data_IF_635670016301
#
_entry.id   IF_635670016301
#
_cell.length_a   1.000
_cell.length_b   1.000
_cell.length_c   1.000
_cell.angle_alpha   90.00
_cell.angle_beta   90.00
_cell.angle_gamma   90.00
#
_symmetry.space_group_name_H-M   'P 1'
#
loop_
_entity.id
_entity.type
_entity.pdbx_description
1 polymer ?
#
# COMPACT_ATOMS: atom_id res chain seq x y z
N UNK A 1 -0.94 8.81 -23.04
CA UNK A 1 -1.82 7.41 -22.33
C UNK A 1 -2.82 8.39 -21.97
N UNK A 2 -4.08 7.60 -21.93
CA UNK A 2 -5.58 8.55 -21.31
C UNK A 2 -5.64 8.40 -19.68
N UNK A 3 -5.48 8.89 -18.79
CA UNK A 3 -5.78 8.94 -17.93
C UNK A 3 -7.33 8.43 -17.60
N UNK A 4 -7.18 7.47 -16.48
CA UNK A 4 -8.61 6.45 -16.31
C UNK A 4 -9.36 6.85 -15.26
N UNK A 5 -8.76 7.53 -14.32
CA UNK A 5 -8.69 7.59 -13.10
C UNK A 5 -7.99 9.53 -12.32
N UNK A 6 -8.49 10.17 -11.71
CA UNK A 6 -8.45 11.26 -11.42
C UNK A 6 -6.75 10.93 -10.11
N UNK A 7 -7.00 9.57 -9.34
CA UNK A 7 -6.35 9.52 -8.31
C UNK A 7 -5.78 7.83 -8.74
N UNK A 8 -4.29 7.68 -8.89
CA UNK A 8 -4.05 6.17 -9.13
C UNK A 8 -3.25 5.59 -7.93
N UNK A 9 -3.53 4.82 -7.15
CA UNK A 9 -2.78 3.74 -6.46
C UNK A 9 -1.96 2.69 -6.85
N UNK A 10 -0.88 2.75 -6.59
CA UNK A 10 -0.48 1.35 -6.85
C UNK A 10 0.52 0.71 -5.52
N UNK A 11 -0.35 -0.62 -5.14
CA UNK A 11 0.19 -1.56 -4.02
C UNK A 11 0.66 -2.52 -4.20
N UNK A 12 2.33 -2.91 -4.13
CA UNK A 12 3.00 -3.90 -3.73
C UNK A 12 3.86 -3.77 -2.76
N UNK A 13 3.81 -5.29 -2.20
CA UNK A 13 4.94 -5.51 -1.58
C UNK A 13 6.19 -5.30 -1.94
N UNK A 14 6.60 -5.29 -3.16
CA UNK A 14 7.81 -4.79 -3.61
C UNK A 14 7.92 -3.54 -4.18
N UNK A 15 7.15 -2.64 -3.63
CA UNK A 15 7.50 -0.93 -3.96
C UNK A 15 8.51 -0.47 -2.28
N UNK A 16 9.68 0.22 -2.70
CA UNK A 16 10.68 0.24 -2.66
C UNK A 16 11.60 -1.17 -1.61
N UNK A 17 10.95 -2.51 -1.48
CA UNK A 17 11.41 -3.90 -1.37
C UNK A 17 11.40 -4.60 -2.48
N UNK A 18 12.55 -4.47 -2.67
CA UNK A 18 13.37 -5.67 -3.73
C UNK A 18 13.31 -6.79 -2.97
N UNK A 19 12.71 -7.38 -3.63
CA UNK A 19 12.20 -9.31 -3.23
C UNK A 19 12.34 -10.00 -4.76
N UNK A 20 11.92 -9.39 -5.62
CA UNK A 20 11.86 -10.38 -7.05
C UNK A 20 11.61 -9.74 -8.39
N UNK A 21 11.39 -10.71 -9.49
CA UNK A 21 11.08 -9.48 -10.69
C UNK A 21 9.71 -8.35 -10.41
N UNK A 22 9.01 -8.61 -9.51
CA UNK A 22 7.67 -7.72 -9.39
C UNK A 22 8.49 -6.16 -9.36
N UNK A 23 9.54 -5.79 -8.44
CA UNK A 23 10.05 -4.75 -8.33
C UNK A 23 10.57 -3.92 -9.41
N UNK A 24 11.10 -5.03 -10.37
CA UNK A 24 11.82 -4.45 -11.91
C UNK A 24 10.53 -3.82 -12.84
N UNK A 25 9.40 -4.75 -12.82
CA UNK A 25 7.96 -4.39 -13.31
C UNK A 25 7.70 -3.20 -12.62
N UNK A 26 7.16 -2.93 -11.61
CA UNK A 26 6.34 -1.44 -10.91
C UNK A 26 7.57 -0.47 -10.89
N UNK A 27 8.79 -0.92 -10.26
CA UNK A 27 9.62 0.28 -10.81
C UNK A 27 9.63 0.86 -12.50
N UNK A 28 10.00 0.22 -13.55
CA UNK A 28 9.97 0.38 -14.64
C UNK A 28 8.97 1.41 -15.30
N UNK A 29 7.66 0.86 -14.90
CA UNK A 29 6.18 1.07 -15.25
C UNK A 29 5.78 2.47 -14.45
N UNK A 30 6.33 2.55 -13.38
CA UNK A 30 6.32 3.96 -12.37
C UNK A 30 6.70 4.87 -12.91
N UNK A 31 7.68 5.09 -13.87
CA UNK A 31 8.38 6.32 -14.66
C UNK A 31 6.88 7.10 -15.67
N UNK A 32 6.22 5.99 -16.36
CA UNK A 32 5.14 6.32 -17.67
C UNK A 32 4.12 6.51 -16.71
N UNK A 33 3.81 6.09 -15.38
CA UNK A 33 2.71 6.52 -14.59
C UNK A 33 2.67 7.86 -14.07
N UNK A 34 3.93 8.12 -13.26
CA UNK A 34 4.35 9.14 -12.91
C UNK A 34 3.77 10.65 -14.23
N UNK A 35 4.88 10.35 -14.89
CA UNK A 35 4.57 11.24 -16.15
C UNK A 35 2.99 11.15 -17.02
N UNK A 36 2.41 10.78 -16.81
CA UNK A 36 0.65 10.76 -16.88
C UNK A 36 -0.16 11.17 -15.56
N UNK A 37 0.35 11.08 -14.43
CA UNK A 37 -0.86 11.25 -13.66
C UNK A 37 0.14 12.42 -12.56
N UNK A 38 1.13 12.45 -12.64
CA UNK A 38 1.69 13.26 -11.98
C UNK A 38 1.80 13.45 -10.09
N UNK A 39 1.39 14.19 -9.91
CA UNK A 39 1.32 14.40 -8.13
C UNK A 39 0.06 13.34 -7.80
N UNK A 40 -0.90 13.04 -8.63
CA UNK A 40 -2.13 12.36 -8.23
C UNK A 40 -1.31 10.94 -8.18
N UNK A 41 -0.71 9.94 -8.38
CA UNK A 41 0.29 8.92 -8.31
C UNK A 41 0.53 8.91 -7.56
N UNK A 42 0.17 7.23 -6.86
CA UNK A 42 0.78 7.18 -4.94
C UNK A 42 1.50 5.60 -5.33
N UNK A 43 2.55 5.11 -4.67
CA UNK A 43 2.82 3.74 -4.60
C UNK A 43 2.77 3.71 -3.37
N UNK A 44 2.20 2.33 -2.99
CA UNK A 44 2.01 1.88 -1.31
C UNK A 44 2.77 0.62 -1.58
N UNK A 45 3.91 0.73 -0.54
CA UNK A 45 5.08 -0.33 -0.43
C UNK A 45 4.51 -0.96 1.66
N UNK A 46 5.50 -1.73 1.88
CA UNK A 46 5.51 -2.00 3.42
C UNK A 46 6.84 -1.18 3.44
N UNK A 47 7.59 -0.62 4.69
CA UNK A 47 8.20 0.06 5.46
C UNK A 47 9.07 -1.17 6.27
N UNK A 48 10.39 -1.10 5.50
CA UNK A 48 11.57 -1.68 5.87
C UNK A 48 12.65 -1.05 6.05
N UNK A 49 12.77 -0.23 6.97
CA UNK A 49 14.25 0.87 7.80
C UNK A 49 15.01 0.11 6.79
N UNK A 50 15.80 -0.70 7.00
CA UNK A 50 17.15 -0.98 6.29
C UNK A 50 17.09 -0.94 4.61
N UNK A 51 15.82 -0.86 3.97
CA UNK A 51 15.56 -1.40 2.75
C UNK A 51 15.16 0.10 2.13
N UNK A 52 14.34 0.98 3.00
CA UNK A 52 14.14 2.22 2.48
C UNK A 52 15.25 3.09 2.30
N UNK A 53 16.28 2.74 3.50
CA UNK A 53 17.36 3.87 3.27
C UNK A 53 17.83 4.09 1.64
N UNK A 54 17.56 2.95 0.88
CA UNK A 54 18.29 3.01 -0.58
C UNK A 54 17.67 4.01 -1.49
N UNK A 55 16.31 3.85 -1.28
CA UNK A 55 15.07 3.57 -2.31
C UNK A 55 14.15 4.67 -2.18
N UNK A 56 14.53 5.41 -0.77
CA UNK A 56 12.94 6.26 -0.31
C UNK A 56 13.89 7.35 -0.04
N UNK A 57 13.26 8.61 -0.10
CA UNK A 57 13.24 9.67 0.12
C UNK A 57 11.93 10.71 1.04
N UNK A 58 12.40 10.28 2.70
CA UNK A 58 11.17 10.66 3.35
C UNK A 58 10.54 12.47 2.93
N UNK A 59 9.67 12.81 2.48
CA UNK A 59 8.95 13.96 2.91
C UNK A 59 7.81 14.44 3.66
N UNK A 60 7.22 15.77 4.17
CA UNK A 60 6.18 15.24 4.94
C UNK A 60 4.93 14.82 4.21
N UNK A 61 4.05 14.69 4.57
CA UNK A 61 2.91 13.76 3.89
C UNK A 61 1.59 15.20 3.49
N UNK A 62 1.42 15.13 2.42
CA UNK A 62 0.53 16.10 2.27
C UNK A 62 -0.89 16.65 3.21
N UNK A 63 -1.44 17.78 3.21
CA UNK A 63 -2.71 17.70 4.19
C UNK A 63 -3.76 16.72 3.70
N UNK A 64 -3.75 16.01 2.61
CA UNK A 64 -5.00 15.11 2.61
C UNK A 64 -4.68 13.90 3.06
N UNK A 65 -3.12 13.28 3.51
CA UNK A 65 -2.83 12.16 3.99
C UNK A 65 -2.99 12.66 5.15
N UNK A 66 -2.27 13.28 6.28
CA UNK A 66 -2.35 13.71 7.38
C UNK A 66 -3.33 13.29 8.78
N UNK A 67 -4.98 13.12 8.62
CA UNK A 67 -5.70 12.62 8.99
C UNK A 67 -5.98 11.30 8.89
N UNK A 68 -5.73 10.78 7.43
CA UNK A 68 -5.87 9.21 7.41
C UNK A 68 -4.63 8.44 8.23
N UNK A 69 -3.00 9.44 8.13
CA UNK A 69 -2.03 8.68 9.22
C UNK A 69 -2.54 9.01 10.61
N UNK A 70 -2.82 9.74 10.79
CA UNK A 70 -2.79 10.05 12.36
C UNK A 70 -3.96 9.24 12.89
N UNK A 71 -5.31 8.99 12.12
CA UNK A 71 -6.11 8.11 12.12
C UNK A 71 -5.60 6.50 12.45
N UNK A 72 -4.31 5.81 11.57
CA UNK A 72 -4.22 4.76 11.44
C UNK A 72 -2.74 4.42 12.58
N UNK A 73 -2.17 5.50 13.38
CA UNK A 73 -1.20 5.61 13.81
C UNK A 73 -1.95 5.17 15.25
N UNK A 74 -3.23 5.85 15.69
CA UNK A 74 -3.71 5.39 16.43
C UNK A 74 -4.04 3.82 17.10
N UNK A 75 -4.07 3.17 15.78
CA UNK A 75 -4.11 1.72 15.91
C UNK A 75 -2.80 0.81 15.66
N UNK A 76 -1.51 1.42 15.67
CA UNK A 76 -0.40 1.22 15.63
C UNK A 76 -0.26 0.88 14.21
N UNK A 77 -0.64 1.49 13.43
CA UNK A 77 0.03 1.48 11.72
C UNK A 77 0.34 2.77 11.41
N UNK A 78 2.08 3.20 11.43
CA UNK A 78 2.44 4.05 10.85
C UNK A 78 3.23 4.06 9.01
N UNK A 79 2.17 5.38 8.61
CA UNK A 79 2.65 5.66 7.27
C UNK A 79 3.80 6.83 7.33
N UNK A 80 4.55 5.83 6.65
CA UNK A 80 5.94 7.20 5.90
C UNK A 80 5.18 7.60 4.64
N UNK A 81 5.49 9.05 4.12
CA UNK A 81 5.77 9.85 3.16
C UNK A 81 6.77 10.21 2.23
N UNK A 82 6.46 9.83 0.53
CA UNK A 82 7.58 10.62 0.44
C UNK A 82 7.45 10.23 -1.37
N UNK A 83 8.92 10.01 -1.36
CA UNK A 83 9.24 9.31 -3.01
C UNK A 83 10.13 8.47 -2.75
N UNK A 84 9.63 7.56 -4.13
CA UNK A 84 10.56 6.28 -4.56
C UNK A 84 11.42 7.17 -5.33
N UNK A 85 13.07 7.09 -4.91
CA UNK A 85 13.97 6.77 -5.48
C UNK A 85 14.41 6.04 -6.55
N UNK A 86 13.54 6.68 -7.46
CA UNK A 86 13.43 5.62 -9.22
C UNK A 86 12.93 6.98 -10.48
N UNK A 87 13.46 6.48 -11.33
CA UNK A 87 13.02 7.27 -12.75
C UNK A 87 11.10 7.72 -12.68
N UNK A 88 11.10 8.88 -12.74
CA UNK A 88 10.22 9.95 -12.56
C UNK A 88 9.48 10.33 -10.93
N UNK A 89 10.46 9.37 -10.16
CA UNK A 89 10.42 9.90 -8.30
C UNK A 89 9.00 9.97 -8.23
N UNK A 90 7.74 9.29 -8.30
CA UNK A 90 6.64 8.90 -7.90
C UNK A 90 6.33 9.29 -6.41
N UNK A 91 4.96 9.45 -6.08
CA UNK A 91 4.94 9.62 -4.96
C UNK A 91 5.06 8.26 -3.80
N UNK A 92 5.49 8.41 -2.77
CA UNK A 92 5.43 6.71 -2.19
C UNK A 92 4.83 7.05 -0.49
N UNK A 93 4.06 5.85 -0.66
CA UNK A 93 3.77 5.73 1.14
C UNK A 93 3.78 4.69 1.38
N UNK A 94 5.03 4.54 2.51
CA UNK A 94 5.08 2.98 3.04
C UNK A 94 4.99 2.96 4.56
N UNK A 95 3.95 1.45 4.62
CA UNK A 95 3.45 1.41 6.16
C UNK A 95 4.06 0.50 6.81
N UNK A 96 4.57 1.38 8.08
CA UNK A 96 4.99 0.10 8.66
C UNK A 96 4.26 -0.24 9.80
N UNK A 97 3.79 -2.09 9.37
CA UNK A 97 2.48 -2.43 10.02
C UNK A 97 3.17 -3.39 11.78
N UNK A 98 4.47 -2.95 12.25
CA UNK A 98 5.13 -4.18 12.64
C UNK A 98 4.86 -3.87 14.14
N UNK A 99 3.76 -2.91 14.84
CA UNK A 99 3.09 -2.58 16.24
C UNK A 99 1.32 -3.29 15.82
N UNK A 100 0.86 -3.57 14.44
CA UNK A 100 -0.57 -3.97 13.77
C UNK A 100 0.16 -5.61 13.89
N UNK A 101 1.11 -5.91 13.93
CA UNK A 101 1.25 -7.31 13.69
C UNK A 101 0.00 -8.34 14.62
N UNK A 102 -0.27 -8.03 15.67
CA UNK A 102 -0.53 -8.64 17.33
C UNK A 102 -2.04 -8.77 16.64
N UNK A 103 -2.86 -8.50 15.15
CA UNK A 103 -4.01 -8.51 14.73
C UNK A 103 -4.09 -9.73 13.75
N UNK A 104 -3.08 -10.34 13.61
CA UNK A 104 -3.18 -10.97 12.45
C UNK A 104 -4.22 -12.43 12.13
N UNK A 105 -4.07 -12.85 13.73
CA UNK A 105 -5.29 -14.27 13.81
C UNK A 105 -6.91 -13.68 13.65
N UNK A 106 -7.10 -12.57 14.18
CA UNK A 106 -8.28 -11.72 13.65
C UNK A 106 -8.35 -11.54 12.29
N UNK A 107 -7.10 -10.84 11.47
CA UNK A 107 -7.31 -10.60 10.17
C UNK A 107 -7.41 -12.44 9.26
N UNK A 108 -7.01 -13.19 9.91
CA UNK A 108 -7.25 -14.13 8.96
C UNK A 108 -8.88 -15.17 9.70
N UNK A 109 -9.31 -15.02 10.54
CA UNK A 109 -10.57 -14.91 10.93
C UNK A 109 -11.74 -14.19 10.03
N UNK A 110 -11.43 -13.20 9.78
CA UNK A 110 -11.88 -12.20 8.99
C UNK A 110 -12.02 -12.58 7.56
N UNK A 111 -11.14 -13.06 6.99
CA UNK A 111 -10.83 -13.80 5.57
C UNK A 111 -11.52 -14.84 5.16
N UNK A 112 -11.36 -15.69 6.36
CA UNK A 112 -12.46 -16.96 6.16
C UNK A 112 -13.84 -16.97 5.97
N UNK A 113 -14.19 -15.97 7.12
CA UNK A 113 -15.78 -15.31 7.40
C UNK A 113 -16.35 -14.56 6.28
N UNK A 114 -15.92 -14.06 5.59
CA UNK A 114 -15.92 -13.04 4.39
C UNK A 114 -15.93 -13.49 3.16
N UNK A 115 -14.66 -14.63 2.61
CA UNK A 115 -14.54 -15.23 1.65
C UNK A 115 -13.81 -16.59 1.49
N UNK A 116 -13.78 -16.91 2.80
CA UNK A 116 -13.33 -18.33 2.78
C UNK A 116 -11.98 -19.34 2.34
N UNK A 117 -11.18 -17.71 3.03
CA UNK A 117 -9.29 -17.69 2.48
C UNK A 117 -8.77 -18.84 3.34
N UNK A 118 -8.58 -19.82 3.37
CA UNK A 118 -8.28 -20.92 4.36
C UNK A 118 -6.86 -20.15 4.84
N UNK A 119 -6.50 -19.99 5.59
CA UNK A 119 -5.12 -20.24 5.74
C UNK A 119 -4.36 -20.95 6.77
N UNK A 120 -4.81 -21.91 7.51
CA UNK A 120 -4.66 -23.57 8.24
C UNK A 120 -3.40 -23.47 8.20
N UNK A 121 -2.73 -23.68 6.77
CA UNK A 121 -1.23 -24.31 6.62
C UNK A 121 -0.33 -23.52 5.86
N UNK A 122 -1.01 -22.07 5.79
CA UNK A 122 0.05 -20.87 5.59
C UNK A 122 1.61 -21.23 5.98
N UNK A 123 2.49 -20.70 5.02
CA UNK A 123 3.90 -20.69 5.84
C UNK A 123 4.00 -19.27 6.23
N UNK A 124 5.46 -19.60 6.90
CA UNK A 124 5.48 -18.02 7.50
C UNK A 124 5.35 -16.41 6.64
N UNK A 125 5.99 -16.74 5.25
CA UNK A 125 6.15 -15.59 4.37
C UNK A 125 4.68 -15.10 4.19
N UNK A 126 3.34 -16.10 4.59
CA UNK A 126 2.26 -15.44 3.87
C UNK A 126 1.73 -14.36 5.00
N UNK A 127 2.36 -14.49 6.25
CA UNK A 127 1.71 -13.70 7.43
C UNK A 127 2.14 -12.46 7.50
N UNK A 128 3.01 -11.71 6.82
CA UNK A 128 3.77 -10.74 7.27
C UNK A 128 3.01 -9.40 6.21
N UNK A 129 2.76 -9.82 4.88
CA UNK A 129 2.12 -9.62 3.58
C UNK A 129 0.69 -9.67 3.81
N UNK A 130 -0.10 -10.48 4.69
CA UNK A 130 -1.50 -10.33 5.09
C UNK A 130 -1.88 -9.31 6.08
N UNK A 131 -1.01 -8.99 6.72
CA UNK A 131 -1.10 -8.12 7.52
C UNK A 131 -0.93 -6.46 7.05
N UNK A 132 0.10 -6.45 6.48
CA UNK A 132 0.74 -4.99 5.88
C UNK A 132 -0.88 -5.27 4.83
N UNK A 133 -1.27 -5.88 3.86
CA UNK A 133 -1.97 -5.77 2.46
C UNK A 133 -3.12 -5.35 3.34
N UNK A 134 -3.81 -5.87 4.57
CA UNK A 134 -5.24 -5.46 5.08
C UNK A 134 -4.55 -3.81 5.63
N UNK A 135 -3.63 -3.37 6.42
CA UNK A 135 -3.45 -2.13 6.54
C UNK A 135 -3.28 -1.04 5.56
N UNK A 136 -2.92 -1.84 4.01
CA UNK A 136 -2.97 -0.94 3.18
C UNK A 136 -4.65 -0.90 2.66
N UNK A 137 -4.98 -2.12 2.81
CA UNK A 137 -6.44 -1.70 2.39
C UNK A 137 -7.05 -0.64 3.20
N UNK A 138 -6.91 -0.93 4.53
CA UNK A 138 -7.21 0.29 5.46
C UNK A 138 -6.87 1.40 5.41
N UNK A 139 -5.29 2.36 4.71
CA UNK A 139 -5.00 3.30 4.50
C UNK A 139 -6.25 3.59 3.19
N UNK A 140 -5.65 3.00 1.82
CA UNK A 140 -7.06 3.13 0.94
C UNK A 140 -8.26 3.79 1.43
N UNK A 141 -8.94 2.87 2.13
CA UNK A 141 -10.51 3.61 2.95
C UNK A 141 -10.37 4.70 3.72
N UNK A 142 -9.77 4.76 4.02
CA UNK A 142 -9.13 6.38 4.83
C UNK A 142 -9.07 7.54 3.88
N UNK A 143 -7.81 7.46 3.11
CA UNK A 143 -7.58 8.61 2.07
C UNK A 143 -8.57 8.52 0.82
N UNK A 144 -9.38 7.56 0.36
CA UNK A 144 -10.98 7.87 -0.15
C UNK A 144 -11.71 8.79 0.37
N UNK A 145 -12.29 9.15 1.69
CA UNK A 145 -12.69 9.87 2.02
C UNK A 145 -12.23 11.43 2.23
N UNK A 146 -10.76 11.41 2.09
CA UNK A 146 -9.97 12.64 1.59
C UNK A 146 -10.38 13.34 0.09
N UNK A 147 -10.36 12.10 -0.67
CA UNK A 147 -10.44 12.04 -2.23
C UNK A 147 -12.12 12.17 -2.36
N UNK A 148 -12.75 13.42 -2.08
CA UNK A 148 -14.37 13.22 -2.21
C UNK A 148 -14.43 13.86 -3.43
N UNK A 149 -15.45 13.22 -4.01
CA UNK A 149 -15.76 13.36 -5.95
C UNK A 149 -14.62 13.14 -6.58
N UNK A 150 -13.34 12.58 -6.32
CA UNK A 150 -12.46 12.58 -7.31
C UNK A 150 -12.56 10.84 -7.54
N UNK A 151 -12.30 10.23 -8.51
CA UNK A 151 -12.14 8.92 -9.31
C UNK A 151 -10.91 8.41 -8.86
N UNK A 152 -11.51 7.59 -8.03
CA UNK A 152 -10.29 7.29 -7.68
C UNK A 152 -9.83 5.60 -7.89
N UNK A 153 -8.39 4.60 -8.55
CA UNK A 153 -8.00 3.47 -8.49
C UNK A 153 -7.22 3.26 -7.50
N UNK A 154 -7.23 1.88 -7.26
CA UNK A 154 -6.21 1.07 -6.18
C UNK A 154 -6.28 0.02 -7.18
N UNK A 155 -4.61 -0.41 -7.43
CA UNK A 155 -4.32 -1.33 -8.42
C UNK A 155 -3.39 -2.10 -7.65
N UNK A 156 -3.60 -3.22 -6.85
CA UNK A 156 -2.76 -4.28 -6.28
C UNK A 156 -2.00 -5.51 -7.24
N UNK A 157 -0.65 -5.41 -7.21
CA UNK A 157 0.02 -6.49 -7.59
C UNK A 157 0.36 -7.86 -7.18
N UNK A 158 0.00 -8.80 -7.38
CA UNK A 158 0.58 -9.96 -7.21
C UNK A 158 -0.84 -10.44 -5.94
N UNK A 159 0.06 -11.55 -5.59
CA UNK A 159 -1.59 -12.24 -3.99
C UNK A 159 -0.80 -11.76 -2.70
N UNK A 160 0.18 -11.13 -2.79
CA UNK A 160 0.96 -10.44 -1.54
C UNK A 160 0.24 -9.49 -1.06
N UNK A 161 -0.16 -8.29 -2.20
CA UNK A 161 -1.44 -7.68 -1.42
C UNK A 161 -3.12 -7.83 -2.02
N UNK A 162 -3.00 -9.00 -2.04
CA UNK A 162 -4.47 -9.33 -2.73
C UNK A 162 -5.24 -8.83 -1.01
N UNK A 163 -4.90 -9.60 0.28
CA UNK A 163 -5.81 -8.86 1.42
C UNK A 163 -6.26 -7.33 1.60
N UNK A 164 -5.32 -6.73 1.15
CA UNK A 164 -6.00 -5.16 0.82
C UNK A 164 -7.17 -4.87 -0.18
N UNK A 165 -6.86 -5.77 -1.08
CA UNK A 165 -8.24 -5.88 -2.28
C UNK A 165 -9.31 -6.01 -1.43
N UNK A 166 -9.24 -7.30 -1.00
CA UNK A 166 -10.46 -7.93 -0.33
C UNK A 166 -10.88 -7.10 1.01
N UNK A 167 -10.18 -6.60 1.47
CA UNK A 167 -10.33 -5.27 2.42
C UNK A 167 -11.72 -4.49 2.10
N UNK A 168 -11.23 -3.88 0.96
CA UNK A 168 -11.98 -3.06 0.16
C UNK A 168 -13.16 -3.30 -0.66
N UNK A 169 -12.91 -4.33 -0.86
CA UNK A 169 -14.36 -5.00 -1.90
C UNK A 169 -15.52 -5.44 -0.74
N UNK A 170 -14.77 -5.75 0.31
CA UNK A 170 -15.77 -5.95 2.00
C UNK A 170 -16.53 -4.81 2.14
N UNK A 171 -16.05 -3.58 2.05
CA UNK A 171 -16.38 -2.35 2.86
C UNK A 171 -17.69 -1.51 1.51
#
# INVERSE_FOLDING_TARGET
MEKKADILFEISWEVCNKVGGIYTVVKSKAAKMAEAYGNEYYMVGPYFPSKALADFHEELPTELCKSAFEELKKIGIICHFGKWLSEGNPNAILIDFVNYKHRLNEIKRELWDWYRVDSLRATPDYDEPVVWAYAAGMLIERLLNCFADKKVVAHFHEWLSGTGLLYLKKK
#
